data_IF_954561564608
#
_entry.id   IF_954561564608
#
_cell.length_a   1.000
_cell.length_b   1.000
_cell.length_c   1.000
_cell.angle_alpha   90.00
_cell.angle_beta   90.00
_cell.angle_gamma   90.00
#
_symmetry.space_group_name_H-M   'P 1'
#
loop_
_entity.id
_entity.type
_entity.pdbx_description
1 polymer ?
#
# COMPACT_ATOMS: atom_id res chain seq x y z
N UNK A 1 7.69 1.08 -9.60
CA UNK A 1 8.68 0.72 -10.41
C UNK A 1 8.96 -0.75 -10.59
N UNK A 2 9.35 -1.76 -11.63
CA UNK A 2 9.62 -3.45 -11.81
C UNK A 2 10.53 -3.44 -12.67
N UNK A 3 11.43 -2.02 -12.69
CA UNK A 3 12.16 -1.91 -13.30
C UNK A 3 12.63 -1.68 -14.73
N UNK A 4 10.99 -1.64 -15.23
CA UNK A 4 11.00 -1.16 -16.85
C UNK A 4 9.90 0.34 -16.67
N UNK A 5 9.02 0.33 -15.81
CA UNK A 5 7.95 1.01 -15.67
C UNK A 5 7.41 1.43 -14.52
N UNK A 6 6.64 2.71 -14.31
CA UNK A 6 5.63 2.80 -12.66
C UNK A 6 4.39 2.79 -13.43
N UNK A 7 3.62 2.02 -12.10
CA UNK A 7 2.40 1.69 -12.64
C UNK A 7 1.49 2.54 -11.41
N UNK A 8 0.42 2.80 -11.78
CA UNK A 8 -0.56 3.54 -10.54
C UNK A 8 -1.88 2.87 -11.05
N UNK A 9 -2.30 2.14 -9.82
CA UNK A 9 -3.51 1.24 -9.72
C UNK A 9 -4.57 2.14 -9.24
N UNK A 10 -6.03 2.18 -9.78
CA UNK A 10 -6.88 2.68 -8.61
C UNK A 10 -8.13 1.58 -9.11
N UNK A 11 -8.35 1.37 -7.77
CA UNK A 11 -9.45 0.28 -7.46
C UNK A 11 -8.96 -0.79 -8.01
N UNK A 12 -7.43 -1.46 -8.30
CA UNK A 12 -7.47 -2.66 -8.50
C UNK A 12 -6.91 -2.40 -10.11
N UNK A 13 -7.21 -1.45 -10.78
CA UNK A 13 -6.89 -1.65 -12.40
C UNK A 13 -5.83 -0.69 -12.71
N UNK A 14 -4.89 -0.99 -13.63
CA UNK A 14 -4.10 0.10 -14.01
C UNK A 14 -4.43 1.34 -14.37
N UNK A 15 -4.14 2.53 -14.44
CA UNK A 15 -4.90 3.64 -14.20
C UNK A 15 -3.74 4.46 -15.05
N UNK A 16 -2.23 4.53 -14.85
CA UNK A 16 -1.49 5.12 -15.96
C UNK A 16 -0.44 3.80 -15.43
N UNK A 17 0.58 4.27 -16.77
CA UNK A 17 1.69 3.71 -16.99
C UNK A 17 2.70 4.47 -17.96
N UNK A 18 4.10 4.63 -17.06
CA UNK A 18 4.99 5.05 -17.85
C UNK A 18 6.24 4.65 -17.85
N UNK A 19 7.26 4.28 -19.21
CA UNK A 19 8.20 4.26 -18.61
C UNK A 19 9.60 5.35 -18.34
N UNK A 20 10.16 5.66 -17.40
CA UNK A 20 10.89 7.02 -16.56
C UNK A 20 11.83 7.16 -17.60
N UNK A 21 12.57 6.00 -18.93
CA UNK A 21 13.64 6.83 -19.31
C UNK A 21 14.82 6.87 -18.96
N UNK A 22 14.46 6.88 -17.52
CA UNK A 22 16.45 6.60 -16.68
C UNK A 22 15.78 6.04 -15.31
N UNK A 23 16.77 5.95 -14.77
CA UNK A 23 16.91 5.59 -13.31
C UNK A 23 15.93 5.72 -12.26
N UNK A 24 15.13 5.79 -11.77
CA UNK A 24 14.35 6.51 -10.73
C UNK A 24 15.61 7.34 -9.48
N UNK A 25 15.15 7.88 -9.14
CA UNK A 25 16.28 9.19 -7.93
C UNK A 25 16.27 7.92 -6.68
N UNK A 26 17.17 8.19 -5.83
CA UNK A 26 17.23 7.88 -4.79
C UNK A 26 17.87 8.96 -3.86
N UNK A 27 16.94 9.03 -2.93
CA UNK A 27 17.65 10.22 -2.08
C UNK A 27 17.03 10.35 -0.26
N UNK A 28 17.80 10.62 0.37
CA UNK A 28 17.78 10.42 1.78
C UNK A 28 17.21 11.59 2.54
N UNK A 29 16.03 12.56 1.82
CA UNK A 29 15.63 13.27 2.44
C UNK A 29 14.14 12.34 2.91
N UNK A 30 13.28 12.99 4.17
CA UNK A 30 11.70 12.46 4.97
C UNK A 30 11.19 12.06 3.98
N UNK A 31 10.43 10.96 4.50
CA UNK A 31 9.31 10.53 3.82
C UNK A 31 8.25 11.43 3.92
N UNK A 32 7.48 12.29 4.03
CA UNK A 32 6.01 12.49 3.58
C UNK A 32 4.50 11.80 3.47
N UNK A 33 3.74 11.45 4.43
CA UNK A 33 2.61 11.39 3.77
C UNK A 33 1.56 12.29 4.56
N UNK A 34 0.70 13.03 3.00
CA UNK A 34 -0.08 13.82 3.57
C UNK A 34 0.37 15.32 3.57
N UNK A 35 1.77 15.60 3.13
CA UNK A 35 2.41 16.72 3.06
C UNK A 35 3.86 16.98 2.09
N UNK A 36 4.28 17.42 2.10
CA UNK A 36 6.01 17.55 2.17
C UNK A 36 6.66 18.75 2.89
N UNK A 37 7.95 18.50 2.24
CA UNK A 37 8.90 19.71 2.94
C UNK A 37 9.44 21.41 2.59
N UNK A 38 8.71 21.25 1.27
CA UNK A 38 8.39 22.59 1.03
C UNK A 38 6.85 24.03 1.13
N UNK A 39 6.77 24.61 1.65
CA UNK A 39 5.88 25.73 2.05
C UNK A 39 4.40 24.56 3.14
N UNK A 40 3.29 25.25 2.85
CA UNK A 40 2.17 24.79 3.82
C UNK A 40 0.97 23.80 2.72
N UNK A 41 1.56 22.98 2.66
CA UNK A 41 1.14 22.25 1.11
C UNK A 41 0.53 20.82 1.98
N UNK A 42 -0.60 20.89 3.14
CA UNK A 42 -0.78 19.92 3.72
C UNK A 42 -2.20 19.06 2.91
N UNK A 43 -2.63 17.91 3.35
CA UNK A 43 -3.75 17.76 2.38
C UNK A 43 -4.69 17.70 3.79
N UNK A 44 -6.01 18.13 2.96
CA UNK A 44 -7.05 17.81 3.99
C UNK A 44 -8.30 16.64 3.32
N UNK A 45 -7.82 15.79 4.53
CA UNK A 45 -9.00 14.70 3.95
C UNK A 45 -8.09 13.38 4.90
N UNK A 46 -8.87 12.29 4.88
CA UNK A 46 -8.13 10.72 5.54
C UNK A 46 -7.20 10.07 4.68
N UNK A 47 -6.30 9.29 5.34
CA UNK A 47 -5.26 8.48 4.90
C UNK A 47 -5.05 7.20 5.80
N UNK A 48 -5.51 6.47 5.18
CA UNK A 48 -5.77 4.98 5.90
C UNK A 48 -4.75 3.84 5.03
N UNK A 49 -4.05 2.92 6.53
CA UNK A 49 -3.60 1.69 5.60
C UNK A 49 -2.40 1.48 4.73
N UNK A 50 -1.56 2.50 5.02
CA UNK A 50 -0.45 2.92 4.23
C UNK A 50 1.05 1.90 4.29
N UNK A 51 0.96 1.17 3.55
CA UNK A 51 2.01 -0.13 3.25
C UNK A 51 3.13 0.51 1.92
N UNK A 52 4.78 0.41 2.30
CA UNK A 52 5.62 0.63 1.61
C UNK A 52 6.51 -1.28 1.54
N UNK A 53 6.21 -1.41 0.13
CA UNK A 53 7.13 -2.38 -0.15
C UNK A 53 8.38 -2.06 -0.81
N UNK A 54 9.54 -2.98 -0.91
CA UNK A 54 11.10 -2.80 -0.75
C UNK A 54 11.11 -3.20 -2.62
N UNK A 55 9.65 -3.99 -3.33
CA UNK A 55 9.58 -4.41 -4.96
C UNK A 55 8.84 -3.58 -5.15
N UNK A 56 8.31 -4.23 -6.21
CA UNK A 56 7.34 -4.07 -7.44
C UNK A 56 6.28 -5.03 -6.63
N UNK A 57 5.02 -4.80 -7.01
CA UNK A 57 3.87 -5.56 -6.65
C UNK A 57 3.68 -5.95 -8.02
N UNK A 58 3.19 -7.27 -8.33
CA UNK A 58 2.29 -7.88 -9.38
C UNK A 58 0.97 -7.30 -9.61
N UNK A 59 0.08 -7.10 -10.62
CA UNK A 59 -1.05 -7.01 -10.81
C UNK A 59 -1.76 -8.14 -9.60
N UNK A 60 -1.48 -9.25 -9.64
CA UNK A 60 -2.57 -10.71 -8.99
C UNK A 60 -2.00 -9.87 -7.13
N UNK A 61 -1.16 -9.65 -7.20
CA UNK A 61 -0.82 -9.28 -5.50
C UNK A 61 -1.57 -8.14 -5.43
N UNK A 62 -1.91 -7.02 -6.26
CA UNK A 62 -2.80 -5.50 -6.00
C UNK A 62 -3.81 -6.00 -6.21
N UNK A 63 -4.43 -7.00 -6.90
CA UNK A 63 -5.96 -7.53 -7.07
C UNK A 63 -5.83 -8.00 -5.36
N UNK A 64 -5.39 -8.51 -4.60
CA UNK A 64 -5.73 -9.21 -3.68
C UNK A 64 -6.01 -8.44 -2.38
N UNK A 65 -4.42 -7.44 -2.56
CA UNK A 65 -4.44 -5.86 -1.62
C UNK A 65 -6.08 -5.83 -1.59
N UNK A 66 -6.56 -5.58 -3.08
CA UNK A 66 -8.03 -4.75 -2.63
C UNK A 66 -9.02 -5.70 -2.02
N UNK A 67 -9.34 -6.14 -2.41
CA UNK A 67 -10.04 -7.38 -2.64
C UNK A 67 -10.30 -8.00 -0.77
N UNK A 68 -9.54 -8.30 -0.51
CA UNK A 68 -8.96 -9.11 0.91
C UNK A 68 -8.49 -7.93 1.80
N UNK A 69 -8.08 -6.90 1.31
CA UNK A 69 -7.48 -5.78 2.32
C UNK A 69 -6.20 -5.97 3.00
N UNK A 70 -5.71 -5.16 3.27
CA UNK A 70 -3.83 -5.83 4.04
C UNK A 70 -4.21 -6.87 4.68
N UNK A 71 -5.34 -6.79 5.72
CA UNK A 71 -4.96 -7.84 7.12
C UNK A 71 -4.68 -9.32 6.17
N UNK A 72 -4.79 -9.51 5.42
CA UNK A 72 -4.39 -10.81 4.85
C UNK A 72 -2.65 -10.69 4.70
N UNK A 73 -1.92 -9.52 4.09
CA UNK A 73 -0.55 -9.76 4.36
C UNK A 73 0.02 -9.21 6.06
N UNK A 74 -0.68 -9.14 6.65
CA UNK A 74 0.39 -8.66 8.20
C UNK A 74 0.88 -9.94 8.27
N UNK A 75 2.01 -9.94 9.06
CA UNK A 75 2.60 -11.69 9.39
C UNK A 75 1.92 -12.76 10.60
N UNK A 76 0.85 -11.66 10.82
CA UNK A 76 0.16 -11.67 12.28
C UNK A 76 -1.30 -12.11 11.36
N UNK A 77 -1.52 -13.45 11.13
CA UNK A 77 -3.35 -14.00 10.80
C UNK A 77 -3.72 -13.50 12.09
N UNK A 78 -4.76 -12.90 12.34
CA UNK A 78 -5.48 -12.54 13.61
C UNK A 78 -6.81 -13.80 13.57
N UNK A 79 -6.52 -14.94 13.30
CA UNK A 79 -7.17 -16.11 13.25
C UNK A 79 -6.93 -16.68 14.11
N UNK A 80 -5.49 -16.77 13.59
CA UNK A 80 -4.42 -17.94 14.26
C UNK A 80 -4.10 -17.12 16.19
N UNK A 81 -4.38 -15.74 16.60
CA UNK A 81 -4.61 -15.26 17.74
C UNK A 81 -6.07 -15.74 18.65
N UNK A 82 -5.44 -15.88 19.61
CA UNK A 82 -6.54 -16.36 20.92
C UNK A 82 -7.75 -15.05 20.89
N UNK A 83 -7.79 -14.00 20.79
CA UNK A 83 -8.41 -12.78 21.04
C UNK A 83 -9.36 -12.88 20.12
N UNK A 84 -9.01 -13.04 18.78
CA UNK A 84 -10.16 -13.03 17.51
C UNK A 84 -10.64 -14.74 17.89
N UNK A 85 -10.26 -15.63 18.09
CA UNK A 85 -10.90 -16.87 18.02
C UNK A 85 -11.89 -16.66 19.04
N UNK A 86 -12.01 -15.85 20.38
CA UNK A 86 -12.71 -15.67 21.44
C UNK A 86 -13.70 -14.81 21.08
N UNK A 87 -13.64 -14.07 20.03
CA UNK A 87 -14.85 -13.02 19.56
C UNK A 87 -15.28 -13.62 18.62
N UNK A 88 -14.86 -14.68 17.84
CA UNK A 88 -15.95 -14.91 17.02
C UNK A 88 -16.89 -16.23 17.70
N UNK A 89 -16.61 -16.78 18.89
CA UNK A 89 -16.75 -17.75 19.31
C UNK A 89 -18.26 -16.99 20.04
N UNK A 90 -17.60 -16.25 20.80
CA UNK A 90 -18.84 -15.26 21.64
C UNK A 90 -20.05 -14.74 20.70
N UNK A 91 -19.73 -14.71 19.33
CA UNK A 91 -20.97 -13.79 18.16
C UNK A 91 -21.56 -15.09 18.27
N UNK A 92 -21.51 -16.20 18.26
CA UNK A 92 -22.49 -17.61 17.98
C UNK A 92 -23.32 -17.61 19.45
#
# INVERSE_FOLDING_TARGET
YDGSDFKLYLNGAVDGETAPGTKPDNHDNFLFIGGCDIGNYWMTGTIDEVVIYNRALSEQEVNELMEDGMEVTLDVQPGGKLATTWSQLKMQ
#
